data_IF_294643191690
#
_entry.id   IF_294643191690
#
_cell.length_a   1.000
_cell.length_b   1.000
_cell.length_c   1.000
_cell.angle_alpha   90.00
_cell.angle_beta   90.00
_cell.angle_gamma   90.00
#
_symmetry.space_group_name_H-M   'P 1'
#
loop_
_entity.id
_entity.type
_entity.pdbx_description
1 polymer ?
#
# COMPACT_ATOMS: atom_id res chain seq x y z
N UNK A 1 19.79 -9.59 -83.56
CA UNK A 1 20.11 -10.14 -82.52
C UNK A 1 18.49 -10.84 -81.87
N UNK A 2 18.91 -12.02 -81.06
CA UNK A 2 18.00 -12.99 -80.87
C UNK A 2 17.45 -12.02 -79.48
N UNK A 3 16.25 -11.87 -79.31
CA UNK A 3 15.01 -11.45 -78.24
C UNK A 3 15.25 -12.02 -77.28
N UNK A 4 15.89 -11.84 -76.00
CA UNK A 4 15.38 -12.44 -74.65
C UNK A 4 14.30 -12.62 -74.48
N UNK A 5 13.34 -13.40 -74.17
CA UNK A 5 11.64 -13.63 -73.96
C UNK A 5 11.60 -14.39 -72.70
N UNK A 6 10.76 -14.31 -71.71
CA UNK A 6 9.92 -14.74 -70.70
C UNK A 6 8.72 -15.12 -70.95
N UNK A 7 8.12 -16.17 -71.22
CA UNK A 7 6.74 -17.34 -71.26
C UNK A 7 5.77 -16.40 -69.92
N UNK A 8 5.05 -15.48 -69.83
CA UNK A 8 3.92 -14.97 -69.19
C UNK A 8 3.51 -16.32 -68.58
N UNK A 9 3.22 -17.33 -69.20
CA UNK A 9 2.20 -18.83 -68.65
C UNK A 9 3.12 -19.69 -68.10
N UNK A 10 4.28 -19.40 -68.46
CA UNK A 10 5.27 -20.91 -67.79
C UNK A 10 6.53 -20.74 -67.39
N UNK A 11 6.65 -19.47 -67.30
CA UNK A 11 7.89 -18.91 -66.75
C UNK A 11 9.46 -19.24 -67.78
N UNK A 12 9.26 -20.39 -68.69
CA UNK A 12 10.23 -20.92 -69.44
C UNK A 12 10.99 -19.68 -70.32
N UNK A 13 12.33 -19.23 -70.03
CA UNK A 13 13.66 -18.19 -70.88
C UNK A 13 14.00 -19.00 -72.12
N UNK A 14 13.82 -18.26 -72.93
CA UNK A 14 13.93 -18.78 -74.11
C UNK A 14 14.55 -17.21 -74.96
N UNK A 15 15.47 -17.60 -76.06
CA UNK A 15 15.68 -16.44 -77.33
C UNK A 15 14.86 -16.55 -78.49
N UNK A 16 14.50 -15.49 -78.25
CA UNK A 16 13.51 -15.44 -79.87
C UNK A 16 14.16 -14.54 -81.30
N UNK A 17 14.25 -15.00 -82.26
CA UNK A 17 15.09 -14.52 -83.11
C UNK A 17 13.82 -13.40 -83.91
N UNK A 18 15.29 -12.14 -83.68
CA UNK A 18 13.94 -10.72 -83.99
C UNK A 18 13.17 -10.49 -85.02
N UNK A 19 13.01 -11.49 -86.06
CA UNK A 19 11.96 -11.76 -87.01
C UNK A 19 10.51 -12.04 -86.85
N UNK A 20 10.49 -12.05 -85.39
CA UNK A 20 9.26 -12.74 -84.60
C UNK A 20 8.89 -11.43 -83.48
N UNK A 21 9.34 -10.65 -83.30
CA UNK A 21 9.29 -9.32 -82.84
C UNK A 21 7.73 -8.29 -83.49
N UNK A 22 7.12 -8.61 -82.13
CA UNK A 22 6.12 -8.05 -82.32
C UNK A 22 4.26 -9.22 -82.59
N UNK A 23 5.40 -10.21 -82.65
CA UNK A 23 4.40 -11.47 -83.38
C UNK A 23 3.98 -12.45 -82.16
N UNK A 24 2.57 -13.23 -82.71
CA UNK A 24 2.09 -13.90 -81.45
C UNK A 24 2.21 -15.29 -82.31
N UNK A 25 2.44 -16.30 -81.38
CA UNK A 25 2.81 -17.47 -82.07
C UNK A 25 2.00 -18.47 -80.31
N UNK A 26 2.20 -19.95 -80.69
CA UNK A 26 2.79 -20.78 -79.36
C UNK A 26 3.86 -21.25 -78.96
N UNK A 27 3.84 -20.86 -77.33
CA UNK A 27 4.82 -21.03 -76.47
C UNK A 27 5.37 -22.72 -76.73
N UNK A 28 6.09 -23.04 -77.06
CA UNK A 28 7.17 -23.95 -77.34
C UNK A 28 7.17 -25.29 -76.31
N UNK A 29 7.11 -24.67 -74.95
CA UNK A 29 7.18 -25.49 -73.75
C UNK A 29 5.21 -25.61 -73.36
N UNK A 30 4.57 -24.42 -73.38
CA UNK A 30 3.10 -25.17 -72.72
C UNK A 30 1.96 -24.59 -73.64
N UNK A 31 2.36 -24.12 -74.76
CA UNK A 31 1.37 -24.02 -75.96
C UNK A 31 0.55 -22.90 -76.29
N UNK A 32 0.36 -22.02 -74.65
CA UNK A 32 -0.30 -20.82 -74.81
C UNK A 32 0.30 -19.93 -75.94
N UNK A 33 -0.52 -19.07 -76.16
CA UNK A 33 -0.25 -18.32 -77.36
C UNK A 33 0.12 -17.02 -76.42
N UNK A 34 1.51 -16.76 -77.33
CA UNK A 34 2.32 -15.76 -76.84
C UNK A 34 2.57 -14.46 -77.30
N UNK A 35 2.62 -13.10 -77.18
CA UNK A 35 2.96 -12.29 -78.15
C UNK A 35 4.58 -11.67 -77.75
N UNK A 36 5.91 -11.75 -78.74
CA UNK A 36 7.10 -11.51 -78.50
C UNK A 36 7.05 -9.91 -78.33
N UNK A 37 7.63 -9.06 -77.63
CA UNK A 37 7.70 -7.86 -77.67
C UNK A 37 8.41 -7.78 -78.57
N UNK A 38 8.33 -5.84 -79.00
CA UNK A 38 8.75 -5.47 -79.81
C UNK A 38 10.43 -4.96 -79.68
N UNK A 39 11.38 -4.76 -80.61
CA UNK A 39 12.63 -4.90 -80.63
C UNK A 39 13.32 -3.88 -79.15
N UNK A 40 12.42 -2.68 -79.29
CA UNK A 40 12.86 -1.64 -79.02
C UNK A 40 11.94 -0.93 -77.19
N UNK A 41 11.54 -2.33 -76.80
CA UNK A 41 11.18 -1.85 -75.53
C UNK A 41 12.21 -1.96 -74.62
N UNK A 42 13.43 -0.71 -74.07
CA UNK A 42 13.97 -0.98 -73.30
C UNK A 42 13.89 -1.59 -71.70
N UNK A 43 14.03 -2.79 -71.81
CA UNK A 43 13.85 -3.04 -70.07
C UNK A 43 15.24 -2.55 -69.12
N UNK A 44 14.20 -1.45 -68.43
CA UNK A 44 14.12 -0.85 -67.37
C UNK A 44 14.31 -1.81 -65.91
N UNK A 45 16.06 -1.86 -65.51
CA UNK A 45 15.71 -3.08 -64.65
C UNK A 45 15.04 -2.36 -63.09
N UNK A 46 14.18 -3.42 -62.86
CA UNK A 46 13.64 -3.15 -61.48
C UNK A 46 14.38 -2.22 -60.65
N UNK A 47 13.96 -1.07 -60.17
CA UNK A 47 14.34 0.10 -59.08
C UNK A 47 14.79 -0.80 -58.01
N UNK A 48 15.35 -0.93 -57.10
CA UNK A 48 15.97 -1.56 -55.86
C UNK A 48 14.74 -1.00 -55.57
N UNK A 49 13.60 -1.80 -54.63
CA UNK A 49 13.04 -1.19 -53.40
C UNK A 49 13.77 -0.86 -52.16
N UNK A 50 14.24 0.50 -51.66
CA UNK A 50 14.88 1.35 -50.90
C UNK A 50 14.30 0.68 -49.84
N UNK A 51 14.66 -0.59 -49.02
CA UNK A 51 14.08 -1.30 -47.65
C UNK A 51 13.65 -0.18 -47.27
N UNK A 52 12.57 0.04 -46.56
CA UNK A 52 12.25 1.28 -45.72
C UNK A 52 12.90 1.33 -44.89
N UNK A 53 13.77 2.55 -43.95
CA UNK A 53 14.30 2.17 -42.43
C UNK A 53 12.96 2.86 -41.69
N UNK A 54 11.87 2.98 -41.95
CA UNK A 54 10.76 2.80 -41.01
C UNK A 54 10.77 1.98 -39.72
N UNK A 55 11.05 0.78 -40.03
CA UNK A 55 11.05 -0.44 -38.61
C UNK A 55 12.27 0.13 -37.78
N UNK A 56 13.29 0.62 -38.84
CA UNK A 56 14.79 0.83 -37.51
C UNK A 56 14.32 2.13 -36.93
N UNK A 57 13.67 3.11 -37.52
CA UNK A 57 13.03 4.45 -37.07
C UNK A 57 11.94 4.38 -36.19
N UNK A 58 10.92 3.78 -36.23
CA UNK A 58 9.89 3.16 -35.46
C UNK A 58 10.89 2.18 -33.68
N UNK A 59 11.60 1.52 -33.71
CA UNK A 59 12.42 0.82 -33.06
C UNK A 59 13.04 1.47 -32.39
N UNK A 60 13.96 2.29 -33.21
CA UNK A 60 14.57 3.64 -32.24
C UNK A 60 13.86 4.65 -31.52
N UNK A 61 12.89 5.17 -32.05
CA UNK A 61 11.59 5.63 -31.34
C UNK A 61 11.08 5.21 -29.76
N UNK A 62 10.76 3.60 -30.02
CA UNK A 62 10.70 3.32 -29.01
C UNK A 62 11.49 2.87 -27.61
N UNK A 63 13.01 2.52 -28.57
CA UNK A 63 13.85 2.16 -27.88
C UNK A 63 13.92 3.94 -26.86
N UNK A 64 14.28 4.92 -27.51
CA UNK A 64 14.57 6.11 -26.32
C UNK A 64 13.55 6.40 -25.86
N UNK A 65 12.10 5.93 -26.33
CA UNK A 65 10.78 6.53 -25.13
C UNK A 65 11.15 5.21 -23.71
N UNK A 66 11.09 4.17 -23.98
CA UNK A 66 11.68 3.29 -22.39
C UNK A 66 12.79 3.67 -22.37
N UNK A 67 14.03 4.28 -23.02
CA UNK A 67 15.37 4.24 -21.96
C UNK A 67 14.74 5.11 -21.54
N UNK A 68 14.86 6.61 -22.00
CA UNK A 68 14.64 7.96 -21.39
C UNK A 68 12.94 8.07 -20.65
N UNK A 69 12.52 7.88 -20.91
CA UNK A 69 10.45 8.21 -20.90
C UNK A 69 10.59 6.92 -19.39
N UNK A 70 10.97 6.05 -19.32
CA UNK A 70 10.73 5.30 -18.48
C UNK A 70 11.46 5.77 -17.26
N UNK A 71 12.36 5.85 -17.06
CA UNK A 71 13.08 6.62 -16.17
C UNK A 71 12.66 7.89 -15.16
N UNK A 72 12.30 8.48 -15.99
CA UNK A 72 11.54 9.61 -15.88
C UNK A 72 9.85 9.66 -15.09
N UNK A 73 9.29 8.97 -15.92
CA UNK A 73 8.02 8.54 -15.25
C UNK A 73 8.20 7.89 -13.78
N UNK A 74 8.65 6.94 -13.82
CA UNK A 74 9.68 6.27 -12.41
C UNK A 74 9.38 6.86 -11.66
N UNK A 75 10.80 8.53 -11.78
CA UNK A 75 11.24 9.20 -10.86
C UNK A 75 9.94 9.97 -10.46
N UNK A 76 9.14 10.09 -11.39
CA UNK A 76 8.14 11.15 -10.72
C UNK A 76 6.85 10.65 -9.86
N UNK A 77 6.40 9.08 -10.61
CA UNK A 77 5.59 8.07 -9.57
C UNK A 77 6.26 7.78 -8.45
N UNK A 78 7.25 7.80 -8.37
CA UNK A 78 7.88 6.91 -6.92
C UNK A 78 7.46 7.94 -5.93
N UNK A 79 7.75 9.07 -5.56
CA UNK A 79 7.07 10.28 -4.59
C UNK A 79 5.52 10.44 -4.35
N UNK A 80 4.55 9.96 -5.55
CA UNK A 80 3.69 9.89 -4.97
C UNK A 80 2.95 8.81 -4.52
N UNK A 81 3.59 7.77 -5.05
CA UNK A 81 3.29 6.56 -4.31
C UNK A 81 3.66 6.40 -2.88
N UNK A 82 4.70 6.93 -2.69
CA UNK A 82 4.98 7.04 -1.12
C UNK A 82 3.81 7.87 -0.71
N UNK A 83 3.74 9.03 -0.66
CA UNK A 83 2.65 9.77 -0.59
C UNK A 83 1.12 9.69 0.07
N UNK A 84 0.80 8.63 -1.07
CA UNK A 84 -0.36 7.78 -1.25
C UNK A 84 -0.31 7.02 -0.28
N UNK A 85 0.65 5.81 -0.30
CA UNK A 85 0.93 4.73 0.72
C UNK A 85 1.14 5.26 2.21
N UNK A 86 1.44 6.62 2.37
CA UNK A 86 2.10 6.80 3.86
C UNK A 86 0.48 7.96 3.99
N UNK A 87 -0.07 8.62 3.20
CA UNK A 87 -1.73 8.95 3.46
C UNK A 87 -2.51 7.46 4.10
N UNK A 88 -2.89 6.21 3.22
CA UNK A 88 -3.26 5.28 3.34
C UNK A 88 -2.63 4.79 4.90
N UNK A 89 -1.54 4.94 5.23
CA UNK A 89 -1.68 4.34 6.97
C UNK A 89 -1.65 5.23 7.91
N UNK A 90 -1.44 6.33 7.68
CA UNK A 90 -2.66 7.47 8.64
C UNK A 90 -3.99 7.22 8.48
N UNK A 91 -4.74 7.41 7.63
CA UNK A 91 -6.30 6.81 7.40
C UNK A 91 -5.85 5.72 8.39
N UNK A 92 -5.40 5.09 8.30
CA UNK A 92 -5.86 3.01 9.22
C UNK A 92 -5.47 3.83 10.61
N UNK A 93 -4.15 4.47 10.84
CA UNK A 93 -4.46 4.84 12.33
C UNK A 93 -5.11 5.79 13.10
N UNK A 94 -5.97 6.60 12.12
CA UNK A 94 -7.35 7.45 12.40
C UNK A 94 -7.83 6.29 12.60
N UNK A 95 -8.83 5.23 12.01
CA UNK A 95 -9.51 3.98 12.04
C UNK A 95 -9.77 3.20 13.09
N UNK A 96 -8.06 2.76 13.36
CA UNK A 96 -7.69 2.36 14.76
C UNK A 96 -8.46 3.11 15.60
N UNK A 97 -7.83 4.33 15.99
CA UNK A 97 -8.12 5.01 17.18
C UNK A 97 -10.31 5.33 17.06
N UNK A 98 -10.60 5.49 16.21
CA UNK A 98 -12.18 5.35 15.76
C UNK A 98 -12.55 3.86 16.48
N UNK A 99 -12.24 2.68 16.11
CA UNK A 99 -12.51 1.46 16.69
C UNK A 99 -12.42 1.62 18.11
N UNK A 100 -11.00 1.95 18.90
CA UNK A 100 -10.77 2.19 20.25
C UNK A 100 -11.78 3.45 20.70
N UNK A 101 -12.37 4.22 20.15
CA UNK A 101 -13.28 5.11 20.60
C UNK A 101 -14.67 4.16 20.83
N UNK A 102 -14.93 3.53 19.43
CA UNK A 102 -16.55 2.68 19.63
C UNK A 102 -16.35 1.36 20.80
N UNK A 103 -15.05 1.11 21.20
CA UNK A 103 -15.20 -0.19 22.05
C UNK A 103 -14.93 1.20 23.14
N UNK A 104 -14.32 2.18 23.56
CA UNK A 104 -14.61 2.59 24.93
C UNK A 104 -16.39 2.55 24.90
N UNK A 105 -16.67 3.47 24.08
CA UNK A 105 -18.47 3.75 24.38
C UNK A 105 -19.27 2.24 24.57
N UNK A 106 -18.86 1.17 23.48
CA UNK A 106 -19.56 -0.37 24.11
C UNK A 106 -19.32 -0.88 25.22
N UNK A 107 -18.06 -0.60 25.74
CA UNK A 107 -18.01 -1.01 27.44
C UNK A 107 -18.18 0.00 27.99
N UNK A 108 -18.85 1.45 27.97
CA UNK A 108 -19.33 2.09 28.78
C UNK A 108 -20.79 1.97 28.90
N UNK A 109 -21.51 1.34 27.40
CA UNK A 109 -22.51 1.59 27.76
C UNK A 109 -22.87 0.12 28.15
N UNK A 110 -22.46 -0.99 28.40
CA UNK A 110 -22.61 -1.89 29.25
C UNK A 110 -22.14 -1.67 30.97
N UNK A 111 -20.96 -1.05 31.12
CA UNK A 111 -20.76 -0.76 32.51
C UNK A 111 -20.97 -0.13 32.97
N UNK A 112 -21.66 1.53 32.25
CA UNK A 112 -22.06 2.50 32.58
C UNK A 112 -20.48 3.52 33.28
N UNK A 113 -19.81 3.05 33.15
CA UNK A 113 -18.33 3.96 33.22
C UNK A 113 -17.41 3.28 31.56
N UNK A 114 -16.62 4.10 31.69
CA UNK A 114 -15.18 4.26 31.30
C UNK A 114 -14.14 3.27 31.81
N UNK A 115 -13.25 1.89 31.08
CA UNK A 115 -12.57 1.52 31.61
C UNK A 115 -11.11 2.27 32.79
N UNK A 116 -11.31 2.14 33.59
CA UNK A 116 -10.01 2.73 34.25
C UNK A 116 -9.01 2.66 33.65
N UNK A 117 -7.95 3.04 33.48
CA UNK A 117 -6.65 2.98 32.70
C UNK A 117 -6.20 1.48 33.31
N UNK A 118 -5.75 1.51 34.46
CA UNK A 118 -5.00 0.43 35.24
C UNK A 118 -6.44 -0.63 35.72
N UNK A 119 -6.34 -1.28 35.57
CA UNK A 119 -7.10 -2.55 36.77
C UNK A 119 -6.52 -3.19 38.06
N UNK A 120 -6.70 -2.96 38.62
CA UNK A 120 -5.84 -3.56 39.84
C UNK A 120 -6.72 -4.80 40.55
N UNK A 121 -5.83 -5.41 41.79
CA UNK A 121 -6.63 -6.54 42.41
C UNK A 121 -7.02 -5.40 43.96
N UNK A 122 -7.76 -6.07 45.06
CA UNK A 122 -7.63 -5.87 46.25
C UNK A 122 -6.98 -4.98 47.30
N UNK A 123 -5.51 -5.45 46.59
CA UNK A 123 -4.24 -5.29 47.16
C UNK A 123 -3.49 -3.85 46.75
N UNK A 124 -4.11 -3.42 45.57
CA UNK A 124 -3.51 -2.74 44.67
C UNK A 124 -2.61 -2.63 43.66
N UNK A 125 -2.38 -4.22 43.79
CA UNK A 125 -1.55 -4.57 42.63
C UNK A 125 -1.85 -4.70 41.09
N UNK A 126 -0.77 -3.96 39.84
CA UNK A 126 -1.55 -3.90 38.28
C UNK A 126 -1.99 -5.11 37.91
N UNK A 127 -3.13 -5.58 37.47
CA UNK A 127 -4.01 -6.96 37.02
C UNK A 127 -3.71 -6.72 35.29
N UNK A 128 -3.89 -5.62 34.46
CA UNK A 128 -4.14 -5.43 33.29
C UNK A 128 -4.45 -3.96 32.86
N UNK A 129 -4.20 -3.53 31.69
CA UNK A 129 -4.41 -2.30 30.97
C UNK A 129 -6.15 -3.09 30.66
N UNK A 130 -6.71 -0.86 30.16
CA UNK A 130 -7.87 -0.68 29.95
C UNK A 130 -8.19 -1.05 28.06
N UNK A 131 -6.81 -1.98 27.46
CA UNK A 131 -7.13 -2.33 26.31
C UNK A 131 -7.15 -3.95 26.37
N UNK A 132 -7.20 -4.65 27.48
CA UNK A 132 -7.54 -5.71 27.77
C UNK A 132 -8.73 -5.97 28.09
N UNK A 133 -9.39 -4.85 28.48
CA UNK A 133 -10.85 -4.64 29.21
C UNK A 133 -11.97 -4.35 28.02
N UNK A 134 -11.30 -3.97 26.75
CA UNK A 134 -12.19 -3.56 25.36
C UNK A 134 -12.01 -4.45 24.20
N UNK A 135 -11.01 -5.32 24.39
CA UNK A 135 -10.74 -6.63 23.62
C UNK A 135 -11.93 -7.24 22.68
N UNK A 136 -13.06 -7.52 23.60
CA UNK A 136 -14.70 -7.56 23.08
C UNK A 136 -15.30 -7.10 22.56
N UNK A 137 -14.81 -5.55 22.20
CA UNK A 137 -15.20 -4.71 21.12
C UNK A 137 -14.65 -4.19 20.14
N UNK A 138 -13.83 -5.26 19.86
CA UNK A 138 -12.98 -5.02 19.11
C UNK A 138 -12.96 -5.90 18.53
N UNK A 139 -13.16 -7.26 17.88
CA UNK A 139 -13.30 -8.19 17.60
C UNK A 139 -12.28 -9.32 18.08
N UNK A 140 -11.51 -9.18 19.28
CA UNK A 140 -10.91 -9.78 20.12
C UNK A 140 -11.33 -10.92 21.15
N UNK A 141 -12.55 -10.97 20.75
CA UNK A 141 -13.11 -11.66 22.21
C UNK A 141 -12.54 -12.94 22.24
N UNK A 142 -12.18 -14.00 21.74
CA UNK A 142 -11.19 -14.88 21.78
C UNK A 142 -9.83 -14.77 22.21
N UNK A 143 -9.65 -14.19 22.27
CA UNK A 143 -8.06 -13.57 22.77
C UNK A 143 -8.81 -13.04 24.47
N UNK A 144 -9.57 -12.02 24.64
CA UNK A 144 -10.04 -11.99 26.13
C UNK A 144 -10.51 -13.42 26.74
N UNK A 145 -11.39 -13.95 26.14
CA UNK A 145 -11.53 -15.26 26.56
C UNK A 145 -10.81 -16.21 27.23
N UNK A 146 -9.19 -15.94 26.67
CA UNK A 146 -7.90 -16.81 26.82
C UNK A 146 -7.11 -16.42 27.84
N UNK A 147 -7.93 -15.01 28.51
CA UNK A 147 -6.55 -14.15 29.25
C UNK A 147 -7.54 -14.55 30.46
N UNK A 148 -6.63 -14.54 31.47
CA UNK A 148 -6.53 -15.00 32.81
C UNK A 148 -6.81 -13.16 33.62
N UNK A 149 -7.72 -12.89 34.16
CA UNK A 149 -8.18 -11.77 35.12
C UNK A 149 -7.77 -11.88 36.20
N UNK A 150 -7.49 -12.55 36.80
CA UNK A 150 -7.28 -13.29 38.24
C UNK A 150 -5.63 -13.12 38.28
N UNK A 151 -4.88 -13.41 37.75
CA UNK A 151 -3.63 -12.85 37.65
C UNK A 151 -3.20 -12.00 37.32
N UNK A 152 -1.65 -11.78 37.55
CA UNK A 152 -1.03 -10.35 36.53
C UNK A 152 -1.21 -10.21 35.27
N UNK A 153 -0.47 -9.06 34.74
CA UNK A 153 -0.21 -9.13 33.03
C UNK A 153 0.78 -9.78 32.60
N UNK A 154 1.94 -9.83 34.27
CA UNK A 154 3.15 -10.36 33.40
C UNK A 154 2.97 -12.18 33.89
N UNK A 155 2.13 -12.61 34.74
CA UNK A 155 2.12 -13.48 34.93
C UNK A 155 2.39 -14.74 33.54
N UNK A 156 2.89 -15.89 33.19
CA UNK A 156 3.29 -16.78 32.19
C UNK A 156 2.27 -16.98 31.41
N UNK A 157 1.21 -17.04 31.99
CA UNK A 157 0.04 -17.45 31.37
C UNK A 157 -0.94 -16.23 30.60
N UNK A 158 -0.71 -15.39 30.60
CA UNK A 158 -1.03 -13.69 30.45
C UNK A 158 -0.02 -13.31 29.74
N UNK A 159 1.36 -13.15 29.97
CA UNK A 159 2.83 -13.60 28.99
C UNK A 159 2.59 -13.75 27.75
N UNK A 160 2.23 -14.79 27.56
CA UNK A 160 2.44 -15.48 26.36
C UNK A 160 1.07 -14.90 25.64
N UNK A 161 -0.28 -14.55 26.03
CA UNK A 161 -1.30 -14.12 25.59
C UNK A 161 -0.67 -12.53 24.81
N UNK A 162 -0.08 -11.83 26.04
CA UNK A 162 0.20 -10.46 25.61
C UNK A 162 1.38 -10.57 24.83
N UNK A 163 2.46 -11.44 23.93
CA UNK A 163 3.00 -11.22 22.48
C UNK A 163 2.17 -11.41 21.45
N UNK A 164 0.89 -11.70 21.53
CA UNK A 164 -0.29 -11.44 20.41
C UNK A 164 -0.26 -9.96 19.75
N UNK A 165 -0.02 -9.72 18.96
CA UNK A 165 0.10 -8.34 17.86
C UNK A 165 -1.45 -8.28 17.91
N UNK A 166 -1.88 -7.30 17.89
CA UNK A 166 -3.48 -6.39 17.62
C UNK A 166 -3.26 -5.54 16.96
N UNK A 167 -3.66 -5.82 15.74
CA UNK A 167 -3.22 -4.57 14.67
C UNK A 167 -4.62 -3.16 15.06
N UNK A 168 -5.56 -3.26 15.95
CA UNK A 168 -6.31 -2.00 16.48
C UNK A 168 -4.72 -0.85 17.05
N UNK A 169 -4.56 -1.84 17.96
CA UNK A 169 -3.18 -1.12 18.89
C UNK A 169 -2.02 -0.59 18.18
N UNK A 170 -1.83 -0.90 16.84
CA UNK A 170 -0.79 -0.17 16.09
C UNK A 170 -0.38 0.46 15.37
N UNK A 171 0.19 1.90 15.14
CA UNK A 171 0.45 2.34 14.24
C UNK A 171 1.25 1.45 13.07
N UNK A 172 0.53 1.89 11.74
CA UNK A 172 1.08 1.05 10.35
C UNK A 172 2.96 1.84 9.96
N UNK A 173 2.69 3.23 10.64
CA UNK A 173 3.57 4.04 10.15
C UNK A 173 4.78 3.51 11.61
N UNK A 174 4.34 2.84 12.59
CA UNK A 174 5.95 2.49 13.28
C UNK A 174 6.30 1.15 13.07
N UNK A 175 7.22 1.10 11.99
CA UNK A 175 7.99 0.20 11.95
C UNK A 175 9.44 -0.88 13.04
N UNK A 176 8.88 0.14 14.47
CA UNK A 176 10.05 -0.01 15.39
C UNK A 176 10.01 -0.47 16.23
N UNK A 177 8.47 -0.47 16.81
CA UNK A 177 8.00 -0.76 17.79
C UNK A 177 7.65 -2.64 17.70
N UNK A 178 7.71 -3.37 19.11
CA UNK A 178 7.66 -4.55 18.88
C UNK A 178 5.98 -5.27 18.21
N UNK A 179 6.06 -6.19 17.84
CA UNK A 179 4.51 -6.35 17.52
C UNK A 179 3.46 -6.80 19.12
N UNK A 180 4.12 -6.50 20.20
CA UNK A 180 2.78 -6.64 21.24
C UNK A 180 2.88 -5.23 21.62
N UNK A 181 3.48 -4.78 21.16
CA UNK A 181 3.16 -2.93 21.41
C UNK A 181 2.46 -2.02 21.40
N UNK A 182 1.49 -1.05 22.26
CA UNK A 182 0.97 -0.14 21.82
C UNK A 182 1.76 1.17 20.76
N UNK A 183 0.64 1.80 20.10
CA UNK A 183 1.04 2.90 19.47
C UNK A 183 -0.38 4.13 20.39
N UNK A 184 -1.08 3.49 21.07
CA UNK A 184 -1.80 4.06 21.77
C UNK A 184 -2.20 3.82 22.68
N UNK A 185 -2.01 5.16 23.63
CA UNK A 185 -2.14 5.37 25.14
C UNK A 185 -2.78 6.34 26.09
N UNK A 186 -3.82 6.01 27.26
CA UNK A 186 -4.63 7.34 27.85
C UNK A 186 -3.49 8.24 28.35
N UNK A 187 -4.03 9.29 28.65
CA UNK A 187 -3.82 10.12 29.55
C UNK A 187 -4.00 9.89 31.23
N UNK A 188 -3.54 9.28 31.87
CA UNK A 188 -4.10 9.30 33.55
C UNK A 188 -3.68 10.34 34.38
N UNK A 189 -4.23 10.10 35.47
CA UNK A 189 -4.51 11.36 36.08
C UNK A 189 -5.68 11.84 36.65
N UNK A 190 -5.38 12.95 37.88
CA UNK A 190 -6.79 13.20 38.52
C UNK A 190 -7.19 13.58 37.25
N UNK A 191 -9.02 13.94 37.43
CA UNK A 191 -9.09 14.73 35.83
C UNK A 191 -9.27 14.64 34.66
N UNK A 192 -8.43 13.38 34.43
CA UNK A 192 -8.48 12.61 33.16
C UNK A 192 -9.56 11.87 32.63
N UNK A 193 -9.55 11.48 31.36
CA UNK A 193 -10.52 9.89 31.06
C UNK A 193 -10.05 8.44 31.99
N UNK A 194 -9.08 8.52 31.79
CA UNK A 194 -7.85 7.53 32.21
C UNK A 194 -8.05 7.46 33.88
N UNK A 195 -8.03 8.26 34.63
CA UNK A 195 -8.54 8.52 36.11
C UNK A 195 -7.16 7.92 36.74
N UNK A 196 -6.84 7.50 37.78
CA UNK A 196 -6.58 6.81 38.67
C UNK A 196 -6.76 5.52 38.70
N UNK A 197 -5.81 4.66 39.52
CA UNK A 197 -5.86 3.28 39.52
C UNK A 197 -7.10 2.47 40.06
N UNK A 198 -8.01 1.99 39.49
CA UNK A 198 -9.26 1.62 39.52
C UNK A 198 -10.17 2.39 39.65
N UNK A 199 -10.21 3.91 39.38
CA UNK A 199 -10.59 4.87 39.09
C UNK A 199 -11.90 5.09 37.43
N UNK A 200 -13.00 4.53 38.04
CA UNK A 200 -13.75 5.05 36.39
C UNK A 200 -14.79 6.35 36.38
N UNK A 201 -14.27 6.52 35.00
CA UNK A 201 -14.75 8.12 34.76
C UNK A 201 -16.46 7.75 33.69
N UNK A 202 -17.08 8.69 33.96
CA UNK A 202 -18.49 8.75 33.46
C UNK A 202 -18.45 9.52 32.63
N UNK A 203 -19.59 9.64 31.43
CA UNK A 203 -20.14 11.08 30.77
C UNK A 203 -19.77 11.78 31.56
N UNK A 204 -20.81 12.09 32.33
CA UNK A 204 -21.49 13.54 33.46
C UNK A 204 -20.03 13.76 34.25
N UNK A 205 -18.74 12.89 33.86
CA UNK A 205 -17.67 13.58 34.72
C UNK A 205 -16.65 14.42 33.67
N UNK A 206 -17.05 14.35 32.75
CA UNK A 206 -17.17 14.90 31.61
C UNK A 206 -16.87 16.36 31.39
N UNK A 207 -16.60 17.29 32.34
CA UNK A 207 -17.49 18.81 32.45
C UNK A 207 -17.22 19.44 31.18
N UNK A 208 -15.95 19.88 30.73
CA UNK A 208 -15.38 20.31 29.78
C UNK A 208 -15.84 20.18 27.87
N UNK A 209 -16.88 18.96 27.95
CA UNK A 209 -17.14 18.15 26.90
C UNK A 209 -16.35 16.71 26.04
N UNK A 210 -17.19 15.98 25.82
CA UNK A 210 -15.74 14.76 25.39
C UNK A 210 -15.07 15.27 23.98
N UNK A 211 -15.87 16.31 23.03
CA UNK A 211 -15.22 16.73 22.22
C UNK A 211 -13.37 17.82 22.43
N UNK A 212 -14.03 18.23 23.35
CA UNK A 212 -12.62 18.96 23.99
C UNK A 212 -11.41 17.94 25.07
N UNK A 213 -11.56 16.81 25.45
CA UNK A 213 -11.10 16.05 26.26
C UNK A 213 -10.71 15.32 26.00
N UNK A 214 -9.02 14.84 25.78
CA UNK A 214 -8.02 14.21 25.10
C UNK A 214 -8.02 12.45 25.75
N UNK A 215 -8.74 11.45 25.30
CA UNK A 215 -9.07 10.51 25.73
C UNK A 215 -7.73 9.42 25.69
N UNK A 216 -7.51 9.19 24.47
CA UNK A 216 -6.15 8.44 23.90
C UNK A 216 -5.48 9.06 22.81
N UNK A 217 -3.95 9.31 23.05
CA UNK A 217 -2.85 9.80 21.90
C UNK A 217 -2.34 8.68 21.66
N UNK A 218 -1.88 8.76 19.88
CA UNK A 218 -0.82 8.41 19.26
C UNK A 218 0.73 8.68 20.45
N UNK A 219 1.35 7.33 20.21
CA UNK A 219 2.80 7.52 20.57
C UNK A 219 3.72 6.49 19.69
N UNK A 220 4.81 7.37 19.51
CA UNK A 220 6.16 6.17 18.72
C UNK A 220 6.83 5.50 19.99
N UNK A 221 7.35 4.36 19.93
CA UNK A 221 8.19 4.18 20.70
C UNK A 221 8.23 3.74 22.15
N UNK A 222 6.84 3.93 22.46
CA UNK A 222 6.69 3.76 23.77
C UNK A 222 6.94 2.73 24.72
N UNK A 223 7.40 1.94 23.76
CA UNK A 223 8.19 0.42 24.63
C UNK A 223 6.94 -0.43 25.68
N UNK A 224 5.32 0.10 25.22
CA UNK A 224 4.42 -0.69 25.81
C UNK A 224 4.03 -1.59 25.50
N UNK A 225 3.49 -3.14 26.43
CA UNK A 225 3.34 -3.76 25.87
C UNK A 225 1.29 -3.68 25.80
N UNK A 226 1.09 -3.97 24.77
CA UNK A 226 -0.63 -3.79 25.23
C UNK A 226 -1.92 -3.99 26.25
N UNK A 227 -1.04 -5.38 26.57
CA UNK A 227 -1.52 -5.90 27.91
C UNK A 227 -0.66 -5.09 29.29
N UNK A 228 0.05 -4.62 28.95
CA UNK A 228 0.69 -3.77 30.32
C UNK A 228 -0.06 -2.96 31.05
N UNK A 229 -0.79 -2.66 32.16
CA UNK A 229 -1.46 -1.74 33.15
C UNK A 229 -0.32 -0.67 33.02
N UNK A 230 0.45 0.48 31.60
CA UNK A 230 0.92 1.40 31.81
C UNK A 230 0.35 2.31 31.14
N UNK A 231 0.17 3.47 31.32
CA UNK A 231 -0.18 4.47 30.33
C UNK A 231 0.77 5.64 30.69
N UNK A 232 0.59 7.27 30.11
CA UNK A 232 1.31 8.21 30.01
C UNK A 232 0.32 9.21 31.69
N UNK A 233 0.94 8.94 32.46
CA UNK A 233 0.46 10.51 33.40
C UNK A 233 0.80 11.76 32.95
N UNK A 234 -0.22 12.46 33.55
CA UNK A 234 -0.32 13.93 33.31
C UNK A 234 0.86 14.49 33.96
N UNK A 235 1.66 14.02 35.14
CA UNK A 235 2.92 14.33 35.08
C UNK A 235 4.09 14.08 34.40
N UNK A 236 4.14 12.94 34.03
CA UNK A 236 4.97 12.63 32.49
C UNK A 236 5.38 13.15 31.31
N UNK A 237 3.88 13.68 31.26
CA UNK A 237 3.70 14.07 29.96
C UNK A 237 4.37 15.31 29.23
N UNK A 238 5.10 15.23 28.63
CA UNK A 238 5.72 16.14 27.74
C UNK A 238 4.82 16.59 26.86
N UNK A 239 4.22 18.22 26.88
CA UNK A 239 4.10 18.97 25.80
C UNK A 239 4.31 18.99 24.16
N UNK A 240 5.68 18.67 24.28
CA UNK A 240 5.99 19.00 22.91
C UNK A 240 6.09 17.84 22.49
N UNK A 241 5.42 17.76 20.93
CA UNK A 241 5.05 17.24 20.36
C UNK A 241 6.55 16.75 19.10
N UNK A 242 6.19 15.01 19.54
CA UNK A 242 7.78 14.40 18.85
C UNK A 242 9.11 14.39 19.14
N UNK A 243 9.21 14.60 20.47
CA UNK A 243 10.47 14.99 21.70
C UNK A 243 11.49 13.79 21.48
N UNK A 244 10.95 12.53 21.39
CA UNK A 244 11.49 11.34 21.04
C UNK A 244 11.79 11.10 22.48
N UNK A 245 11.21 11.60 23.68
CA UNK A 245 11.76 11.33 25.03
C UNK A 245 10.97 10.44 25.46
N UNK A 246 9.74 9.57 24.87
CA UNK A 246 8.59 8.32 24.99
C UNK A 246 7.70 8.39 25.85
N UNK A 247 7.60 9.96 26.57
CA UNK A 247 6.70 10.24 26.91
C UNK A 247 5.93 11.56 26.20
N UNK A 248 5.86 11.74 24.88
CA UNK A 248 5.81 12.87 24.22
C UNK A 248 4.50 12.47 23.76
N UNK A 249 3.38 12.61 23.27
CA UNK A 249 1.84 12.46 22.06
C UNK A 249 3.30 12.57 21.14
N UNK A 250 3.33 11.26 19.82
CA UNK A 250 3.83 11.22 18.76
C UNK A 250 3.95 10.54 18.04
N UNK A 251 4.15 10.66 16.70
CA UNK A 251 3.71 10.21 14.97
C UNK A 251 4.70 10.01 14.38
N UNK A 252 4.34 9.11 13.26
CA UNK A 252 5.41 8.84 12.24
C UNK A 252 4.85 9.60 10.90
N UNK A 253 3.87 10.14 11.30
CA UNK A 253 2.88 10.64 10.14
C UNK A 253 3.37 12.05 10.11
N UNK A 254 3.72 12.51 8.78
CA UNK A 254 3.80 14.20 8.71
C UNK A 254 2.32 14.58 9.03
N UNK A 255 3.08 15.63 9.45
CA UNK A 255 1.83 16.92 9.83
C UNK A 255 1.01 16.73 11.06
N UNK A 256 1.02 16.18 11.87
CA UNK A 256 0.51 15.84 12.95
C UNK A 256 0.50 14.24 13.41
N UNK A 257 0.23 14.58 15.09
CA UNK A 257 -0.22 13.17 15.93
C UNK A 257 -1.88 13.15 15.41
N UNK A 258 -2.44 11.80 15.78
CA UNK A 258 -3.86 11.52 16.04
C UNK A 258 -4.14 11.40 17.40
N UNK A 259 -5.22 11.96 18.03
CA UNK A 259 -5.79 11.72 19.41
C UNK A 259 -7.31 11.38 19.00
N UNK A 260 -7.86 10.71 20.13
CA UNK A 260 -9.43 10.39 20.49
C UNK A 260 -9.73 11.28 21.66
N UNK A 261 -10.42 11.71 21.53
CA UNK A 261 -11.55 13.26 22.36
C UNK A 261 -12.67 12.47 22.38
#
# INVERSE_FOLDING_TARGET
MPIPFTCPHCGTHTNVDDRFAGRTGPCSQCRNTITVPAANVGYAPPRPHKKSGGLVVVLAVILGFTCLGGPILLALLLPAVQAACEAARRSQCTNNLKQIGLALHNYHDTYKSFPPAVITDEEGNPRYSWRVAILPYIEQGALFDSYDPNVPWDDPVNQWIGMTSISAYRCPSDGMSMPHETNYVMITGEGTIGGLPNESTKFRDITDGTANTIAVVEIVGSGIGWSEPRDLTIEELSMALNDGSGNSPSSRHPGGINVLM
#
